data_IF_412155993462
#
_entry.id   IF_412155993462
#
_cell.length_a   1.000
_cell.length_b   1.000
_cell.length_c   1.000
_cell.angle_alpha   90.00
_cell.angle_beta   90.00
_cell.angle_gamma   90.00
#
_symmetry.space_group_name_H-M   'P 1'
#
loop_
_entity.id
_entity.type
_entity.pdbx_description
1 polymer ?
#
# COMPACT_ATOMS: atom_id res chain seq x y z
N UNK A 1 11.79 18.90 25.09
CA UNK A 1 11.47 18.15 23.72
C UNK A 1 11.45 16.39 23.82
N UNK A 2 10.09 16.26 23.77
CA UNK A 2 9.80 14.79 24.67
C UNK A 2 10.33 13.52 23.93
N UNK A 3 10.66 12.58 24.79
CA UNK A 3 11.43 11.12 24.11
C UNK A 3 10.63 9.95 23.69
N UNK A 4 10.13 10.39 22.53
CA UNK A 4 9.77 9.73 21.90
C UNK A 4 9.65 8.44 20.62
N UNK A 5 11.18 8.09 20.83
CA UNK A 5 11.52 7.43 19.31
C UNK A 5 12.24 6.47 19.67
N UNK A 6 12.77 5.95 21.29
CA UNK A 6 13.81 5.17 21.69
C UNK A 6 13.03 3.58 20.79
N UNK A 7 12.18 3.56 20.81
CA UNK A 7 11.41 2.25 20.75
C UNK A 7 11.32 2.49 18.75
N UNK A 8 11.78 3.07 17.87
CA UNK A 8 11.73 3.16 16.79
C UNK A 8 13.10 3.36 16.28
N UNK A 9 14.68 3.19 16.98
CA UNK A 9 15.62 3.63 16.35
C UNK A 9 16.28 2.73 15.25
N UNK A 10 15.27 1.42 15.05
CA UNK A 10 15.52 0.26 13.80
C UNK A 10 15.02 -0.31 13.48
N UNK A 11 14.54 -1.48 12.59
CA UNK A 11 13.07 -2.15 12.11
C UNK A 11 12.79 -3.14 12.74
N UNK A 12 13.86 -3.71 14.17
CA UNK A 12 13.34 -4.57 14.86
C UNK A 12 11.94 -4.47 15.27
N UNK A 13 11.49 -3.40 16.39
CA UNK A 13 9.70 -3.67 16.69
C UNK A 13 9.31 -3.98 16.08
N UNK A 14 9.18 -3.20 14.63
CA UNK A 14 8.35 -3.36 13.41
C UNK A 14 8.11 -4.84 12.72
N UNK A 15 8.99 -5.35 13.08
CA UNK A 15 9.14 -6.87 12.11
C UNK A 15 8.71 -7.49 13.37
N UNK A 16 8.87 -7.29 14.86
CA UNK A 16 8.23 -8.84 15.82
C UNK A 16 6.49 -8.35 15.69
N UNK A 17 6.18 -6.91 15.80
CA UNK A 17 4.68 -6.56 15.83
C UNK A 17 4.06 -7.29 14.83
N UNK A 18 4.59 -7.35 13.23
CA UNK A 18 3.91 -7.79 12.50
C UNK A 18 4.12 -9.57 12.61
N UNK A 19 5.56 -9.99 13.07
CA UNK A 19 5.22 -11.79 13.31
C UNK A 19 4.38 -11.85 14.17
N UNK A 20 4.25 -11.45 14.88
CA UNK A 20 3.19 -11.42 16.48
C UNK A 20 1.76 -11.46 15.70
N UNK A 21 1.35 -10.50 14.49
CA UNK A 21 -0.01 -10.25 13.94
C UNK A 21 0.10 -11.43 13.12
N UNK A 22 1.04 -12.13 12.52
CA UNK A 22 0.82 -13.12 11.09
C UNK A 22 0.54 -14.22 11.97
N UNK A 23 1.51 -14.73 12.79
CA UNK A 23 1.12 -16.15 14.04
C UNK A 23 -0.21 -15.85 14.54
N UNK A 24 -0.80 -14.43 15.04
CA UNK A 24 -2.23 -14.55 15.60
C UNK A 24 -3.54 -15.06 14.84
N UNK A 25 -3.44 -14.65 14.13
CA UNK A 25 -4.08 -15.07 12.23
C UNK A 25 -3.57 -16.27 11.75
N UNK A 26 -2.80 -17.22 12.46
CA UNK A 26 -2.48 -18.24 11.84
C UNK A 26 -1.84 -18.54 10.52
N UNK A 27 -1.44 -17.16 10.29
CA UNK A 27 -0.79 -16.78 9.03
C UNK A 27 0.58 -17.40 8.69
N UNK A 28 1.35 -17.56 7.32
CA UNK A 28 2.42 -17.15 7.37
C UNK A 28 3.38 -15.81 7.61
N UNK A 29 4.31 -15.57 8.21
CA UNK A 29 5.44 -14.53 8.01
C UNK A 29 5.70 -13.88 7.03
N UNK A 30 4.93 -12.56 6.32
CA UNK A 30 5.59 -11.96 5.45
C UNK A 30 5.83 -10.53 5.97
N UNK A 31 6.93 -10.45 5.02
CA UNK A 31 7.69 -9.21 5.76
C UNK A 31 7.27 -7.83 5.73
N UNK A 32 7.31 -6.98 6.34
CA UNK A 32 7.06 -5.24 6.09
C UNK A 32 6.64 -5.09 4.71
N UNK A 33 7.48 -4.69 4.21
CA UNK A 33 7.28 -4.50 2.91
C UNK A 33 6.25 -5.21 1.67
N UNK A 34 6.19 -6.81 1.73
CA UNK A 34 4.85 -7.31 1.08
C UNK A 34 3.70 -6.51 1.73
N UNK A 35 3.63 -6.20 3.01
CA UNK A 35 1.95 -5.30 3.27
C UNK A 35 2.27 -4.05 2.52
N UNK A 36 3.44 -4.03 2.58
CA UNK A 36 3.20 -2.46 2.00
C UNK A 36 2.60 -2.29 0.57
N UNK A 37 3.07 -3.40 -0.60
CA UNK A 37 2.50 -3.56 -1.89
C UNK A 37 1.59 -3.82 -1.43
N UNK A 38 0.81 -4.86 -0.78
CA UNK A 38 -0.93 -5.44 -0.63
C UNK A 38 -1.51 -4.13 -0.41
N UNK A 39 -1.04 -2.95 0.55
CA UNK A 39 -1.72 -1.26 0.52
C UNK A 39 -1.48 -1.01 -0.76
N UNK A 40 -0.61 -0.80 -1.86
CA UNK A 40 -0.74 -0.13 -2.39
C UNK A 40 -1.61 -0.25 -3.70
N UNK A 41 -1.64 -2.10 -3.88
CA UNK A 41 -2.52 -2.84 -4.76
C UNK A 41 -4.38 -2.64 -4.73
N UNK A 42 -4.29 -2.30 -2.80
CA UNK A 42 -5.72 -1.73 -2.46
C UNK A 42 -5.81 -0.36 -2.90
N UNK A 43 -4.96 0.48 -3.07
CA UNK A 43 -5.31 1.63 -3.09
C UNK A 43 -6.18 1.81 -4.89
N UNK A 44 -5.88 0.49 -5.44
CA UNK A 44 -6.56 0.82 -6.83
C UNK A 44 -8.45 0.33 -6.94
N UNK A 45 -8.41 0.10 -6.07
CA UNK A 45 -9.72 -0.20 -5.14
C UNK A 45 -10.24 0.72 -4.16
N UNK A 46 -9.80 1.10 -3.46
CA UNK A 46 -10.37 2.33 -2.54
C UNK A 46 -10.33 3.74 -3.04
N UNK A 47 -8.98 3.87 -3.86
CA UNK A 47 -9.06 5.77 -4.42
C UNK A 47 -9.50 5.49 -5.46
N UNK A 48 -10.20 6.90 -5.60
CA UNK A 48 -11.57 7.29 -6.76
C UNK A 48 -11.01 8.26 -7.50
N UNK A 49 -9.95 8.65 -7.06
CA UNK A 49 -9.22 10.51 -8.07
C UNK A 49 -7.91 10.27 -7.23
N UNK A 50 -7.20 11.00 -8.37
CA UNK A 50 -6.43 11.50 -8.11
C UNK A 50 -5.40 12.09 -6.87
N UNK A 51 -6.26 12.93 -5.84
CA UNK A 51 -5.94 13.52 -4.74
C UNK A 51 -5.74 12.25 -3.51
N UNK A 52 -6.82 11.25 -3.83
CA UNK A 52 -7.17 10.11 -2.51
C UNK A 52 -5.57 9.54 -2.88
N UNK A 53 -5.33 9.23 -3.91
CA UNK A 53 -4.09 8.09 -4.47
C UNK A 53 -2.86 8.96 -3.91
N UNK A 54 -3.07 10.17 -4.22
CA UNK A 54 -1.57 10.89 -3.69
C UNK A 54 -1.60 11.11 -1.90
N UNK A 55 -2.64 11.26 -1.59
CA UNK A 55 -2.72 11.51 0.08
C UNK A 55 -2.54 9.75 0.17
N UNK A 56 -2.96 8.85 -0.02
CA UNK A 56 -2.56 7.04 0.09
C UNK A 56 -1.15 7.05 0.16
N UNK A 57 -0.46 7.86 -1.09
CA UNK A 57 1.18 6.90 -1.82
C UNK A 57 1.67 7.83 -0.30
N UNK A 58 1.33 9.37 0.07
CA UNK A 58 2.43 10.41 0.93
C UNK A 58 1.64 9.81 2.23
N UNK A 59 0.83 9.06 3.25
CA UNK A 59 0.85 7.85 3.99
C UNK A 59 1.52 6.87 4.49
N UNK A 60 1.85 6.22 2.60
CA UNK A 60 2.46 5.10 2.82
C UNK A 60 4.27 5.90 2.69
N UNK A 61 4.50 7.11 2.95
CA UNK A 61 5.92 7.28 2.66
C UNK A 61 6.49 7.16 1.60
N UNK A 62 5.78 7.49 0.49
CA UNK A 62 6.47 7.34 -1.21
C UNK A 62 6.21 9.17 -1.06
N UNK A 63 7.78 9.72 -1.82
CA UNK A 63 7.06 10.74 -2.36
C UNK A 63 6.50 11.21 -3.92
N UNK A 64 7.10 10.01 -4.53
CA UNK A 64 6.79 10.09 -5.53
C UNK A 64 5.90 8.67 -6.06
N UNK A 65 4.37 9.38 -6.46
CA UNK A 65 3.50 8.47 -6.92
C UNK A 65 3.96 7.43 -8.13
N UNK A 66 4.51 7.70 -8.76
CA UNK A 66 5.51 6.46 -9.52
C UNK A 66 5.88 4.97 -9.07
N UNK A 67 5.94 5.04 -7.66
CA UNK A 67 6.29 3.77 -6.44
C UNK A 67 4.95 3.36 -6.57
N UNK A 68 4.12 4.14 -6.09
CA UNK A 68 2.74 3.60 -5.75
C UNK A 68 2.02 2.83 -7.11
N UNK A 69 2.51 3.54 -8.10
CA UNK A 69 1.38 3.19 -9.28
C UNK A 69 2.49 1.85 -9.67
N UNK A 70 4.10 1.44 -10.02
CA UNK A 70 4.59 0.71 -10.10
C UNK A 70 3.94 -0.83 -9.16
N UNK A 71 4.13 -0.21 -8.05
CA UNK A 71 3.60 -1.33 -7.26
C UNK A 71 2.09 -1.57 -7.46
N UNK A 72 1.27 -0.82 -7.24
CA UNK A 72 -0.40 -1.44 -7.81
C UNK A 72 0.30 -2.66 -9.04
N UNK A 73 0.86 -2.75 -9.77
CA UNK A 73 0.78 -3.63 -11.29
C UNK A 73 0.19 -2.96 -12.31
N UNK A 74 0.09 -4.21 -13.18
CA UNK A 74 -0.43 -3.83 -14.34
C UNK A 74 -2.26 -4.50 -14.24
N UNK A 75 -2.88 -3.13 -14.90
CA UNK A 75 -4.38 -3.03 -14.77
C UNK A 75 -4.34 -4.76 -15.86
N UNK A 76 -5.04 -5.38 -15.00
CA UNK A 76 -5.69 -6.82 -16.04
C UNK A 76 -6.58 -6.40 -17.34
N UNK A 77 -6.75 -6.84 -18.44
CA UNK A 77 -6.75 -6.46 -19.99
C UNK A 77 -8.11 -6.29 -20.21
N UNK A 78 -8.81 -6.87 -19.23
CA UNK A 78 -10.18 -7.01 -18.92
C UNK A 78 -11.04 -6.01 -18.47
N UNK A 79 -10.13 -5.49 -17.01
CA UNK A 79 -10.87 -4.55 -16.35
C UNK A 79 -10.16 -3.14 -16.75
N UNK A 80 -9.10 -2.91 -17.82
CA UNK A 80 -8.53 -2.04 -18.79
C UNK A 80 -10.04 -1.84 -19.74
N UNK A 81 -10.18 -2.95 -20.34
CA UNK A 81 -11.02 -2.42 -21.48
C UNK A 81 -12.23 -1.82 -20.85
N UNK A 82 -12.89 -2.69 -19.45
CA UNK A 82 -14.32 -1.55 -19.04
C UNK A 82 -14.53 -0.32 -18.84
N UNK A 83 -12.62 -0.32 -18.06
CA UNK A 83 -12.28 1.60 -17.59
C UNK A 83 -12.73 2.53 -18.80
N UNK A 84 -11.99 2.10 -19.97
CA UNK A 84 -11.66 2.68 -21.11
C UNK A 84 -13.08 2.59 -22.03
N UNK A 85 -14.15 1.47 -21.97
CA UNK A 85 -15.32 1.53 -22.21
C UNK A 85 -16.46 2.38 -21.22
N UNK A 86 -16.14 2.61 -19.91
CA UNK A 86 -16.71 3.61 -19.33
C UNK A 86 -16.32 5.09 -19.46
N UNK A 87 -15.24 5.49 -20.03
CA UNK A 87 -14.80 6.74 -20.17
C UNK A 87 -15.33 7.40 -21.56
N UNK A 88 -15.80 6.05 -22.42
CA UNK A 88 -15.82 6.38 -23.65
C UNK A 88 -17.70 6.89 -23.35
N UNK A 89 -18.36 6.85 -22.59
CA UNK A 89 -19.52 6.65 -22.73
C UNK A 89 -19.81 8.64 -22.20
N UNK A 90 -20.85 9.47 -22.85
CA UNK A 90 -21.31 10.64 -22.82
C UNK A 90 -21.80 10.85 -21.16
#
# INVERSE_FOLDING_TARGET
>A
MPPHRRGWRDAGPIRTIFKEAFRAAGLPYFNPHSFRHTLAQQAQHQCRNYEELKAWSQNLGHDDLRTTMVSCGEIAAYRQLEVIRAMSKP
#
